data_IF_640585759877
#
_entry.id   IF_640585759877
#
_cell.length_a   1.000
_cell.length_b   1.000
_cell.length_c   1.000
_cell.angle_alpha   90.00
_cell.angle_beta   90.00
_cell.angle_gamma   90.00
#
_symmetry.space_group_name_H-M   'P 1'
#
loop_
_entity.id
_entity.type
_entity.pdbx_description
1 polymer ?
#
# COMPACT_ATOMS: atom_id res chain seq x y z
N UNK A 1 -1.81 -22.52 -62.26
CA UNK A 1 -1.22 -23.32 -61.34
C UNK A 1 -1.36 -22.11 -59.93
N UNK A 2 -2.47 -22.61 -59.10
CA UNK A 2 -2.74 -21.55 -57.80
C UNK A 2 -2.10 -22.40 -56.54
N UNK A 3 -1.39 -21.47 -55.93
CA UNK A 3 -0.20 -21.84 -54.76
C UNK A 3 -1.63 -21.86 -53.57
N UNK A 4 -1.08 -22.99 -52.83
CA UNK A 4 -1.38 -23.93 -51.36
C UNK A 4 -1.09 -22.58 -50.49
N UNK A 5 -2.28 -22.12 -50.02
CA UNK A 5 -1.89 -21.24 -48.47
C UNK A 5 -1.79 -22.27 -47.86
N UNK A 6 -0.32 -22.52 -46.79
CA UNK A 6 -0.24 -22.88 -45.62
C UNK A 6 -1.49 -22.61 -45.02
N UNK A 7 -2.10 -23.29 -44.28
CA UNK A 7 -3.13 -22.81 -43.22
C UNK A 7 -2.17 -22.65 -41.81
N UNK A 8 -2.55 -21.64 -41.63
CA UNK A 8 -1.92 -20.67 -40.39
C UNK A 8 -3.04 -21.52 -39.37
N UNK A 9 -2.37 -22.00 -37.84
CA UNK A 9 -3.03 -22.53 -36.95
C UNK A 9 -3.28 -21.13 -36.19
N UNK A 10 -5.17 -21.60 -36.11
CA UNK A 10 -5.57 -20.17 -35.44
C UNK A 10 -5.69 -19.35 -34.52
N UNK A 11 -5.54 -18.45 -33.75
CA UNK A 11 -5.29 -17.95 -32.01
C UNK A 11 -5.89 -17.91 -31.55
N UNK A 12 -6.86 -18.86 -32.10
CA UNK A 12 -8.31 -19.00 -30.90
C UNK A 12 -7.39 -19.81 -29.43
N UNK A 13 -6.64 -20.36 -29.08
CA UNK A 13 -6.10 -20.89 -27.72
C UNK A 13 -5.92 -20.41 -26.87
N UNK A 14 -5.06 -18.84 -27.37
CA UNK A 14 -4.47 -17.97 -26.51
C UNK A 14 -6.01 -17.45 -25.66
N UNK A 15 -7.15 -17.39 -25.94
CA UNK A 15 -8.01 -16.58 -25.45
C UNK A 15 -8.74 -17.38 -24.57
N UNK A 16 -8.73 -18.70 -24.49
CA UNK A 16 -9.20 -19.61 -23.18
C UNK A 16 -8.23 -19.40 -21.99
N UNK A 17 -7.26 -19.52 -22.22
CA UNK A 17 -6.12 -19.34 -21.18
C UNK A 17 -6.78 -18.06 -20.07
N UNK A 18 -6.42 -16.76 -21.52
CA UNK A 18 -6.83 -15.22 -20.39
C UNK A 18 -8.44 -15.67 -19.98
N UNK A 19 -8.88 -16.15 -20.41
CA UNK A 19 -10.40 -16.31 -19.97
C UNK A 19 -10.59 -16.78 -18.45
N UNK A 20 -9.57 -18.11 -18.49
CA UNK A 20 -9.63 -18.40 -17.08
C UNK A 20 -8.93 -17.72 -15.90
N UNK A 21 -7.77 -17.26 -16.31
CA UNK A 21 -6.95 -15.80 -15.64
C UNK A 21 -8.35 -14.94 -15.32
N UNK A 22 -9.25 -14.18 -16.34
CA UNK A 22 -10.19 -13.07 -15.50
C UNK A 22 -11.01 -14.00 -14.69
N UNK A 23 -10.98 -15.18 -14.89
CA UNK A 23 -12.16 -16.00 -13.88
C UNK A 23 -11.72 -15.99 -12.50
N UNK A 24 -10.46 -16.14 -12.21
CA UNK A 24 -9.57 -16.50 -11.27
C UNK A 24 -9.72 -15.45 -10.84
N UNK A 25 -9.20 -14.51 -10.76
CA UNK A 25 -9.07 -13.10 -10.52
C UNK A 25 -10.03 -12.20 -10.27
N UNK A 26 -11.07 -12.73 -10.77
CA UNK A 26 -12.73 -11.95 -10.52
C UNK A 26 -12.61 -13.23 -9.21
N UNK A 27 -12.84 -14.11 -9.26
CA UNK A 27 -13.07 -15.38 -8.21
C UNK A 27 -11.77 -14.65 -6.65
N UNK A 28 -11.21 -14.44 -7.00
CA UNK A 28 -9.90 -13.94 -6.12
C UNK A 28 -10.41 -12.36 -5.35
N UNK A 29 -10.97 -11.67 -6.34
CA UNK A 29 -11.59 -10.19 -6.04
C UNK A 29 -12.81 -10.65 -4.82
N UNK A 30 -13.78 -11.43 -5.19
CA UNK A 30 -14.69 -11.86 -5.02
C UNK A 30 -14.53 -12.49 -3.39
N UNK A 31 -13.42 -14.02 -3.22
CA UNK A 31 -13.70 -14.38 -2.35
C UNK A 31 -12.63 -13.08 -1.31
N UNK A 32 -11.52 -12.02 -2.12
CA UNK A 32 -11.26 -10.99 -1.11
C UNK A 32 -12.01 -9.84 -1.29
N UNK A 33 -13.51 -10.15 -1.31
CA UNK A 33 -14.42 -9.00 -0.69
C UNK A 33 -14.00 -8.72 0.75
N UNK A 34 -13.75 -7.78 0.94
CA UNK A 34 -13.26 -7.14 2.11
C UNK A 34 -14.94 -7.44 3.02
N UNK A 35 -15.11 -8.31 3.59
CA UNK A 35 -16.51 -8.82 4.52
C UNK A 35 -15.95 -6.78 4.81
N UNK A 36 -17.81 -6.72 5.90
CA UNK A 36 -17.35 -5.98 7.18
C UNK A 36 -16.53 -6.07 7.67
N UNK A 37 -15.49 -6.46 7.55
CA UNK A 37 -13.76 -5.63 8.82
C UNK A 37 -14.60 -4.50 8.74
N UNK A 38 -15.66 -4.23 9.87
CA UNK A 38 -15.66 -3.14 10.02
C UNK A 38 -14.76 -1.89 10.11
N UNK A 39 -14.61 -1.23 9.52
CA UNK A 39 -13.64 -0.10 9.32
C UNK A 39 -14.30 0.63 10.92
N UNK A 40 -13.77 0.42 11.61
CA UNK A 40 -14.14 1.04 12.96
C UNK A 40 -13.13 2.19 13.15
N UNK A 41 -14.48 2.96 12.04
CA UNK A 41 -13.97 4.94 12.21
C UNK A 41 -13.70 4.85 13.44
N UNK A 42 -12.81 4.60 14.21
CA UNK A 42 -12.49 5.38 15.20
C UNK A 42 -11.49 6.68 14.61
N UNK A 43 -12.51 7.49 14.63
CA UNK A 43 -11.86 8.72 13.97
C UNK A 43 -11.80 9.19 14.96
N UNK A 44 -10.38 9.70 15.21
CA UNK A 44 -9.43 10.24 16.56
C UNK A 44 -10.26 11.40 17.07
N UNK A 45 -10.88 11.20 17.64
CA UNK A 45 -11.68 12.79 18.43
C UNK A 45 -10.64 14.18 17.60
N UNK A 46 -10.88 15.40 18.08
CA UNK A 46 -10.14 16.02 17.64
C UNK A 46 -9.31 16.59 19.26
N UNK A 47 -9.73 16.23 20.19
CA UNK A 47 -9.32 16.12 21.64
C UNK A 47 -7.75 15.54 21.24
N UNK A 48 -8.21 13.80 21.23
CA UNK A 48 -7.37 12.51 20.86
C UNK A 48 -5.66 13.27 19.64
N UNK A 49 -6.20 13.93 18.68
CA UNK A 49 -5.52 14.50 17.35
C UNK A 49 -4.52 15.22 17.85
N UNK A 50 -5.15 16.41 19.00
CA UNK A 50 -4.60 17.58 19.86
C UNK A 50 -3.76 17.16 20.88
N UNK A 51 -3.79 15.91 21.76
CA UNK A 51 -3.00 15.66 22.85
C UNK A 51 -1.97 15.13 22.14
N UNK A 52 -2.19 14.36 20.73
CA UNK A 52 -0.89 13.58 20.24
C UNK A 52 0.07 14.55 19.27
N UNK A 53 -0.42 15.55 18.93
CA UNK A 53 0.05 17.33 18.17
C UNK A 53 1.65 17.40 19.56
N UNK A 54 0.52 17.79 20.52
CA UNK A 54 1.29 18.22 22.12
C UNK A 54 2.46 17.47 22.75
N UNK A 55 2.04 16.36 22.29
CA UNK A 55 2.74 15.16 22.91
C UNK A 55 3.77 14.88 21.91
N UNK A 56 4.20 14.98 20.39
CA UNK A 56 5.33 14.82 19.41
C UNK A 56 5.99 16.30 19.91
N UNK A 57 5.27 17.39 20.00
CA UNK A 57 6.11 19.03 19.78
C UNK A 57 7.16 19.03 20.82
N UNK A 58 6.37 18.10 22.42
CA UNK A 58 7.12 18.32 23.73
C UNK A 58 8.21 17.53 22.88
N UNK A 59 8.08 16.17 22.72
CA UNK A 59 9.33 15.37 22.44
C UNK A 59 10.51 15.75 21.65
N UNK A 60 9.38 16.32 20.47
CA UNK A 60 10.90 16.97 19.25
C UNK A 60 11.74 18.05 20.49
N UNK A 61 10.96 19.03 21.07
CA UNK A 61 11.44 20.44 21.97
C UNK A 61 12.52 19.39 22.62
N UNK A 62 12.80 18.32 23.46
CA UNK A 62 13.18 18.01 24.28
C UNK A 62 14.23 17.49 23.68
N UNK A 63 14.33 16.57 22.58
CA UNK A 63 15.61 16.23 21.59
C UNK A 63 15.73 17.02 20.84
N UNK A 64 15.72 18.30 20.91
CA UNK A 64 16.36 19.35 20.26
C UNK A 64 17.47 19.89 21.00
N UNK A 65 16.97 20.05 22.19
CA UNK A 65 17.75 20.60 22.91
C UNK A 65 18.52 19.20 23.95
N UNK A 66 18.26 17.79 23.93
CA UNK A 66 19.44 17.55 24.36
C UNK A 66 20.29 16.74 22.86
N UNK A 67 20.01 17.21 21.90
CA UNK A 67 21.48 16.88 21.12
C UNK A 67 21.90 18.32 20.53
N UNK A 68 21.21 19.66 21.03
CA UNK A 68 22.06 20.95 21.52
C UNK A 68 23.30 20.59 22.40
N UNK A 69 22.68 20.13 23.78
CA UNK A 69 23.77 20.18 24.76
C UNK A 69 24.72 18.67 24.52
N UNK A 70 24.25 17.87 23.61
CA UNK A 70 25.31 16.78 23.28
C UNK A 70 26.69 17.46 22.35
N UNK A 71 26.11 18.26 21.59
CA UNK A 71 27.09 19.13 20.48
C UNK A 71 28.00 19.92 21.43
N UNK A 72 27.49 20.63 22.73
CA UNK A 72 28.38 21.17 23.33
C UNK A 72 29.25 20.66 24.17
N UNK A 73 28.70 19.56 24.57
CA UNK A 73 30.05 18.84 25.26
C UNK A 73 30.72 18.05 24.25
N UNK A 74 30.51 17.49 23.14
CA UNK A 74 31.23 17.28 22.10
C UNK A 74 33.05 18.45 21.56
N UNK A 75 32.63 19.61 22.17
CA UNK A 75 32.94 20.72 20.94
C UNK A 75 34.26 20.95 22.52
N UNK A 76 33.83 21.05 23.78
CA UNK A 76 34.85 20.66 25.37
C UNK A 76 35.88 19.59 25.20
N UNK A 77 35.94 18.43 24.82
CA UNK A 77 36.40 17.34 24.77
C UNK A 77 37.67 17.72 23.72
#
# INVERSE_FOLDING_TARGET
MPFSFLRLPSPTHLSRMFRQLEQDVETVINVLQPGPLGIVEHKYSATEVQAAKDTVHRAVETWRKNAALERSLQVHK
#
